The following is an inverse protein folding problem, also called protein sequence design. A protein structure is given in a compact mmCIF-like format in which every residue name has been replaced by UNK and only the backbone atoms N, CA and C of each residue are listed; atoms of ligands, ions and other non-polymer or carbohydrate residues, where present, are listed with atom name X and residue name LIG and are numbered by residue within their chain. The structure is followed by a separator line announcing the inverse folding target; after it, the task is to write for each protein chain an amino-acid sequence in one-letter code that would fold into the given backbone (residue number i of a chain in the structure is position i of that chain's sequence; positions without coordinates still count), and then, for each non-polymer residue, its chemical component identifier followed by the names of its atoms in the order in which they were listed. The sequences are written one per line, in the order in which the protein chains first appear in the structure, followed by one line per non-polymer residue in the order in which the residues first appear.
data_IF_164272869431
#
_entry.id   IF_164272869431
#
_cell.length_a   1.000
_cell.length_b   1.000
_cell.length_c   1.000
_cell.angle_alpha   90.00
_cell.angle_beta   90.00
_cell.angle_gamma   90.00
#
_symmetry.space_group_name_H-M   'P 1'
#
loop_
_entity.id
_entity.type
_entity.pdbx_description
1 polymer ?
#
# COMPACT_ATOMS: atom_id res chain seq x y z
N UNK A 1 0.10 -2.81 4.02
CA UNK A 1 -0.19 -3.84 4.23
C UNK A 1 -1.30 -3.92 5.58
N UNK A 2 -0.90 -2.69 6.73
CA UNK A 2 -1.99 -3.00 7.81
C UNK A 2 -3.32 -2.00 7.12
N UNK A 3 -2.94 -1.16 6.54
CA UNK A 3 -4.32 -0.37 6.12
C UNK A 3 -5.24 -1.18 5.30
N UNK A 4 -4.81 -1.90 4.29
CA UNK A 4 -5.56 -3.51 3.86
C UNK A 4 -6.00 -4.15 4.72
N UNK A 5 -5.45 -4.34 5.80
CA UNK A 5 -6.20 -5.59 6.55
C UNK A 5 -7.34 -4.76 7.86
N UNK A 6 -7.10 -2.89 8.13
CA UNK A 6 -8.02 -2.87 8.55
C UNK A 6 -9.35 -2.59 7.88
N UNK A 7 -9.31 -2.43 6.59
CA UNK A 7 -10.19 -2.52 5.54
C UNK A 7 -10.65 -3.74 5.60
N UNK A 8 -10.22 -4.64 5.41
CA UNK A 8 -10.79 -6.02 5.52
C UNK A 8 -11.21 -6.44 6.49
N UNK A 9 -10.77 -6.28 7.64
CA UNK A 9 -11.33 -6.18 9.01
C UNK A 9 -12.60 -5.44 9.40
N UNK A 10 -12.95 -4.44 8.89
CA UNK A 10 -14.10 -3.81 8.92
C UNK A 10 -15.22 -4.60 8.50
N UNK A 11 -14.67 -5.07 7.31
CA UNK A 11 -15.97 -5.88 6.41
C UNK A 11 -15.70 -7.31 7.13
N UNK A 12 -15.41 -7.51 8.60
CA UNK A 12 -15.39 -8.99 8.96
C UNK A 12 -14.76 -9.77 8.78
N UNK A 13 -14.25 -9.80 7.28
CA UNK A 13 -13.04 -10.67 7.03
C UNK A 13 -12.27 -11.28 7.81
N UNK A 14 -11.81 -12.36 7.69
CA UNK A 14 -10.59 -13.10 8.67
C UNK A 14 -9.62 -12.95 8.01
N UNK A 15 -8.68 -12.77 8.39
CA UNK A 15 -6.95 -12.98 7.51
C UNK A 15 -5.76 -13.05 9.11
N UNK A 16 -5.01 -13.74 8.36
CA UNK A 16 -4.19 -14.62 9.24
C UNK A 16 -2.52 -14.02 9.04
N UNK A 17 -1.63 -14.86 8.98
CA UNK A 17 -0.20 -14.64 8.71
C UNK A 17 0.21 -15.94 8.90
N UNK A 18 1.17 -16.22 8.21
CA UNK A 18 2.06 -17.50 8.07
C UNK A 18 3.16 -17.12 8.80
N UNK A 19 3.34 -18.11 9.71
CA UNK A 19 5.07 -17.63 10.61
C UNK A 19 6.47 -18.36 9.76
N UNK A 20 5.58 -19.39 9.04
CA UNK A 20 6.72 -20.12 8.18
C UNK A 20 6.84 -20.30 6.68
N UNK A 21 7.47 -20.34 5.65
CA UNK A 21 7.08 -20.25 4.16
C UNK A 21 6.46 -21.65 3.85
N UNK A 22 5.53 -21.63 3.09
CA UNK A 22 4.89 -22.50 2.41
C UNK A 22 4.69 -22.50 1.25
N UNK A 23 5.27 -23.61 0.32
CA UNK A 23 5.54 -24.42 -0.97
C UNK A 23 3.76 -24.14 -1.19
N UNK A 24 3.50 -23.80 -2.39
CA UNK A 24 2.40 -24.12 -3.15
C UNK A 24 2.68 -24.03 -4.43
N UNK A 25 1.53 -24.68 -5.65
CA UNK A 25 1.58 -24.83 -6.70
C UNK A 25 0.31 -23.99 -7.46
N UNK A 26 0.54 -23.69 -8.69
CA UNK A 26 -0.21 -22.97 -9.59
C UNK A 26 -0.90 -21.81 -9.21
N UNK A 27 0.28 -20.90 -8.47
CA UNK A 27 0.04 -19.39 -8.15
C UNK A 27 -0.44 -18.48 -9.40
N UNK A 28 -1.89 -18.10 -8.77
CA UNK A 28 -2.28 -17.25 -10.32
C UNK A 28 -1.82 -15.77 -9.15
N UNK A 29 -0.97 -15.01 -10.57
CA UNK A 29 -0.04 -13.41 -9.97
C UNK A 29 -1.20 -12.32 -10.67
N UNK A 30 -0.99 -10.98 -9.72
CA UNK A 30 -1.86 -10.22 -10.09
C UNK A 30 -2.19 -10.18 -11.77
N UNK A 31 -1.08 -10.06 -12.56
CA UNK A 31 -0.60 -10.19 -14.30
C UNK A 31 -1.10 -11.19 -15.13
N UNK A 32 -2.24 -12.24 -14.31
CA UNK A 32 -2.99 -13.04 -14.63
C UNK A 32 -1.99 -14.22 -15.40
N UNK A 33 -0.90 -14.22 -14.55
CA UNK A 33 0.25 -15.56 -15.26
C UNK A 33 0.62 -16.95 -13.62
N UNK A 34 -0.02 -17.56 -14.36
CA UNK A 34 0.00 -18.74 -13.22
C UNK A 34 1.98 -19.12 -12.85
N UNK A 35 2.21 -19.83 -12.26
CA UNK A 35 3.47 -20.20 -12.10
C UNK A 35 3.06 -21.33 -11.40
N UNK A 36 3.70 -22.57 -11.86
CA UNK A 36 3.85 -24.03 -11.10
C UNK A 36 4.21 -24.57 -9.91
N UNK A 37 4.75 -23.68 -9.44
CA UNK A 37 5.37 -23.51 -7.96
C UNK A 37 6.13 -22.60 -7.36
N UNK A 38 6.09 -21.97 -6.33
CA UNK A 38 5.89 -20.25 -5.88
C UNK A 38 6.17 -20.87 -4.48
N UNK A 39 7.05 -20.20 -3.14
CA UNK A 39 7.06 -20.16 -2.09
C UNK A 39 6.83 -18.71 -1.44
N UNK A 40 5.65 -19.07 -0.56
CA UNK A 40 4.84 -17.94 -0.01
C UNK A 40 6.14 -17.73 1.70
N UNK A 41 6.32 -16.72 1.50
CA UNK A 41 7.34 -16.02 2.12
C UNK A 41 7.09 -16.03 4.04
N UNK A 42 7.19 -16.12 5.02
CA UNK A 42 6.72 -16.21 6.67
C UNK A 42 6.81 -14.70 6.64
N UNK A 43 5.49 -14.60 7.62
CA UNK A 43 4.96 -13.22 7.72
C UNK A 43 3.98 -13.19 6.90
N UNK A 44 4.00 -13.71 5.64
CA UNK A 44 2.67 -12.86 4.32
C UNK A 44 1.16 -12.66 5.00
N UNK A 45 0.60 -12.15 4.44
CA UNK A 45 -1.31 -12.30 4.92
C UNK A 45 -2.04 -13.09 3.84
N UNK A 46 -2.50 -13.77 4.70
CA UNK A 46 -3.16 -15.22 3.99
C UNK A 46 -4.96 -14.67 4.28
N UNK A 47 -5.59 -14.88 3.36
CA UNK A 47 -7.01 -14.48 3.16
C UNK A 47 -7.78 -16.04 2.60
N UNK A 48 -8.14 -16.62 3.68
CA UNK A 48 -8.91 -17.78 2.95
C UNK A 48 -10.41 -17.20 2.44
N UNK A 49 -10.81 -18.14 1.45
CA UNK A 49 -11.67 -17.82 0.89
C UNK A 49 -13.06 -18.68 1.04
N UNK A 50 -12.67 -19.91 2.27
CA UNK A 50 -13.62 -20.64 2.77
C UNK A 50 -14.60 -19.60 3.83
N UNK A 51 -14.60 -18.86 4.02
CA UNK A 51 -15.47 -17.97 4.85
C UNK A 51 -17.11 -17.44 4.58
N UNK A 52 -17.70 -16.47 5.31
CA UNK A 52 -18.87 -16.26 4.88
C UNK A 52 -19.09 -15.09 4.04
N UNK A 53 -17.89 -14.10 4.05
CA UNK A 53 -17.60 -12.99 3.39
C UNK A 53 -16.73 -13.33 2.06
N UNK A 54 -16.95 -14.80 1.40
CA UNK A 54 -16.18 -15.15 0.45
C UNK A 54 -16.75 -14.64 -1.06
N UNK A 55 -17.76 -14.58 -1.40
CA UNK A 55 -18.70 -13.36 -2.20
C UNK A 55 -17.93 -12.29 -2.60
N UNK A 56 -17.80 -11.34 -1.27
CA UNK A 56 -17.07 -10.26 -1.36
C UNK A 56 -15.79 -9.92 -1.55
N UNK A 57 -14.90 -11.19 -0.93
CA UNK A 57 -13.36 -11.35 -0.61
C UNK A 57 -13.29 -11.80 -2.45
N UNK A 58 -13.74 -12.41 -3.32
CA UNK A 58 -13.76 -12.49 -4.75
C UNK A 58 -14.32 -11.31 -5.36
N UNK A 59 -15.14 -10.16 -5.11
CA UNK A 59 -15.26 -9.15 -5.65
C UNK A 59 -14.05 -8.03 -5.57
N UNK A 60 -13.34 -8.13 -4.81
CA UNK A 60 -12.47 -6.74 -4.36
C UNK A 60 -10.90 -7.87 -4.38
N UNK A 61 -10.71 -8.92 -4.59
CA UNK A 61 -9.85 -9.68 -4.46
C UNK A 61 -8.88 -10.26 -5.86
N UNK A 62 -9.91 -10.23 -6.88
CA UNK A 62 -9.85 -11.04 -7.77
C UNK A 62 -9.06 -10.63 -9.01
N UNK A 63 -8.08 -11.65 -9.79
CA UNK A 63 -7.31 -10.90 -10.22
C UNK A 63 -7.90 -10.89 -12.05
N UNK A 64 -8.54 -11.87 -12.13
CA UNK A 64 -9.51 -12.33 -13.54
C UNK A 64 -10.64 -12.28 -13.56
N UNK A 65 -11.16 -11.01 -13.31
CA UNK A 65 -12.60 -10.52 -13.74
C UNK A 65 -13.10 -11.21 -15.13
N UNK A 66 -13.65 -11.93 -15.17
CA UNK A 66 -14.27 -12.29 -16.56
C UNK A 66 -15.91 -11.70 -16.26
N UNK A 67 -15.56 -10.58 -17.38
CA UNK A 67 -16.98 -10.31 -18.48
C UNK A 67 -17.91 -10.90 -18.90
N UNK A 68 -18.79 -11.04 -18.74
CA UNK A 68 -20.31 -12.34 -19.40
C UNK A 68 -20.35 -11.54 -20.79
N UNK A 69 -20.22 -12.80 -21.61
CA UNK A 69 -20.10 -12.78 -23.13
C UNK A 69 -21.39 -12.01 -23.62
N UNK A 70 -22.59 -11.80 -23.00
CA UNK A 70 -23.66 -11.54 -23.30
C UNK A 70 -23.84 -9.85 -22.91
N UNK A 71 -22.72 -9.61 -21.75
CA UNK A 71 -22.77 -7.82 -21.39
C UNK A 71 -21.92 -7.24 -22.19
N UNK A 72 -21.03 -7.83 -22.95
CA UNK A 72 -20.27 -7.44 -23.76
C UNK A 72 -20.89 -7.04 -24.75
N UNK A 73 -21.12 -8.37 -25.61
CA UNK A 73 -22.22 -8.14 -26.79
C UNK A 73 -23.13 -7.00 -26.71
N UNK A 74 -24.12 -6.68 -25.74
CA UNK A 74 -24.79 -5.91 -25.41
C UNK A 74 -24.32 -4.34 -25.39
N UNK A 75 -22.94 -4.10 -24.66
CA UNK A 75 -21.84 -3.21 -24.96
C UNK A 75 -21.89 -2.59 -26.10
N UNK A 76 -21.44 -3.47 -27.05
CA UNK A 76 -21.01 -3.25 -28.60
C UNK A 76 -22.16 -2.37 -29.44
N UNK A 77 -23.48 -3.41 -28.89
CA UNK A 77 -24.59 -3.02 -29.54
C UNK A 77 -25.52 -1.66 -29.27
N UNK A 78 -25.21 -1.61 -28.10
CA UNK A 78 -25.45 0.12 -27.45
C UNK A 78 -24.57 1.25 -28.06
N UNK A 79 -23.26 0.78 -28.05
CA UNK A 79 -21.93 1.81 -28.14
C UNK A 79 -22.27 2.01 -29.82
N UNK A 80 -22.61 0.90 -30.50
CA UNK A 80 -22.80 1.12 -32.33
C UNK A 80 -24.06 1.77 -32.57
N UNK A 81 -25.36 1.42 -32.08
CA UNK A 81 -26.53 1.96 -32.09
C UNK A 81 -26.57 3.74 -31.73
N UNK A 82 -25.78 3.71 -30.29
CA UNK A 82 -26.79 5.10 -29.79
C UNK A 82 -25.16 6.07 -29.70
N UNK A 83 -23.92 5.57 -29.54
CA UNK A 83 -22.44 6.39 -28.80
C UNK A 83 -22.53 6.08 -27.56
N UNK A 84 -23.38 5.26 -26.62
CA UNK A 84 -23.54 5.34 -24.73
C UNK A 84 -22.85 3.54 -24.69
N UNK A 85 -22.22 4.05 -23.60
CA UNK A 85 -21.55 2.75 -22.84
C UNK A 85 -22.57 2.34 -21.55
N UNK A 86 -22.52 0.57 -20.99
CA UNK A 86 -22.98 0.41 -20.20
C UNK A 86 -22.09 0.06 -19.45
N UNK A 87 -21.36 -0.09 -20.35
CA UNK A 87 -19.54 -0.38 -19.26
C UNK A 87 -19.05 0.89 -18.55
N UNK A 88 -19.99 2.29 -18.33
CA UNK A 88 -18.94 3.45 -17.68
C UNK A 88 -19.60 3.14 -16.07
N UNK A 89 -18.31 3.43 -15.56
CA UNK A 89 -18.16 3.25 -14.40
C UNK A 89 -17.75 1.53 -13.88
N UNK A 90 -17.81 0.67 -14.59
CA UNK A 90 -17.57 -0.63 -14.13
C UNK A 90 -15.74 -0.67 -14.25
N UNK A 91 -15.42 -0.47 -13.02
CA UNK A 91 -14.39 -0.46 -12.43
C UNK A 91 -13.76 -2.02 -12.26
N UNK A 92 -12.85 -2.85 -12.28
CA UNK A 92 -11.96 -4.18 -11.56
C UNK A 92 -11.54 -3.60 -10.59
N UNK A 93 -12.46 -3.76 -9.37
CA UNK A 93 -11.76 -3.18 -8.15
C UNK A 93 -10.75 -4.78 -7.68
N UNK A 94 -9.53 -4.36 -7.70
CA UNK A 94 -8.73 -5.06 -6.73
C UNK A 94 -7.97 -4.50 -5.77
N UNK A 95 -8.34 -4.50 -4.53
CA UNK A 95 -7.35 -4.27 -3.27
C UNK A 95 -5.88 -4.13 -2.98
N UNK A 96 -5.64 -5.47 -3.60
CA UNK A 96 -4.09 -5.48 -4.04
C UNK A 96 -3.57 -4.28 -4.40
N UNK A 97 -3.94 -4.58 -5.91
CA UNK A 97 -3.34 -3.71 -7.18
C UNK A 97 -3.37 -2.13 -6.37
N UNK A 98 -4.31 -1.91 -5.32
CA UNK A 98 -5.19 -0.41 -5.05
C UNK A 98 -3.92 -0.11 -4.16
N UNK A 99 -3.63 -1.07 -3.20
CA UNK A 99 -2.39 -0.92 -2.12
C UNK A 99 -1.32 -1.21 -2.53
N UNK A 100 -0.66 -1.17 -3.54
CA UNK A 100 0.44 -1.44 -4.51
C UNK A 100 1.45 -2.78 -3.96
N UNK A 101 0.37 -3.94 -3.33
CA UNK A 101 0.73 -4.89 -2.51
C UNK A 101 1.25 -5.88 -3.17
N UNK A 102 2.38 -7.26 -3.44
CA UNK A 102 2.24 -7.90 -4.19
C UNK A 102 1.50 -9.05 -3.74
N UNK A 103 0.93 -9.72 -4.77
CA UNK A 103 0.03 -10.67 -4.31
C UNK A 103 -0.28 -12.04 -5.39
N UNK A 104 -0.87 -13.30 -4.82
CA UNK A 104 -1.51 -13.90 -5.30
C UNK A 104 -2.41 -14.64 -4.48
N UNK A 105 -3.42 -15.67 -5.81
CA UNK A 105 -3.95 -16.29 -5.54
C UNK A 105 -3.61 -18.11 -5.70
N UNK A 106 -3.97 -18.63 -5.46
CA UNK A 106 -3.72 -20.05 -5.19
C UNK A 106 -4.81 -20.70 -4.69
N UNK A 107 -4.97 -22.29 -5.51
CA UNK A 107 -6.68 -23.19 -5.33
C UNK A 107 -6.09 -23.72 -4.46
N UNK A 108 -5.32 -23.91 -3.59
CA UNK A 108 -5.31 -25.03 -2.34
C UNK A 108 -5.73 -24.27 -1.24
N UNK A 109 -6.29 -25.33 -0.29
CA UNK A 109 -6.15 -24.72 0.96
C UNK A 109 -5.10 -25.23 2.06
N UNK A 110 -4.48 -23.59 2.19
CA UNK A 110 -3.37 -23.76 3.02
C UNK A 110 -3.88 -24.17 4.70
N UNK A 111 -2.65 -25.90 4.78
CA UNK A 111 -3.26 -26.59 5.57
C UNK A 111 -2.02 -26.03 6.75
N UNK A 112 -1.37 -24.65 6.93
CA UNK A 112 -0.64 -24.32 7.64
C UNK A 112 -0.98 -24.30 9.21
N UNK A 113 0.36 -23.56 10.11
CA UNK A 113 -0.13 -23.36 11.13
C UNK A 113 -0.27 -21.75 11.26
N UNK A 114 -1.45 -21.10 10.72
CA UNK A 114 -1.56 -19.66 10.13
C UNK A 114 -2.42 -19.44 11.99
N UNK A 115 -1.79 -17.81 12.30
CA UNK A 115 -1.72 -17.07 13.19
C UNK A 115 -2.86 -15.86 12.94
N UNK A 116 -3.89 -15.66 13.66
CA UNK A 116 -4.89 -14.35 13.72
C UNK A 116 -3.77 -13.11 12.93
N UNK A 117 -4.16 -12.64 12.04
CA UNK A 117 -3.32 -11.14 11.54
C UNK A 117 -3.44 -9.82 12.53
N UNK A 118 -2.06 -9.71 13.67
CA UNK A 118 -2.25 -8.46 14.49
C UNK A 118 -0.89 -7.48 13.17
N UNK A 119 -2.04 -6.15 13.80
CA UNK A 119 -0.99 -4.93 12.80
C UNK A 119 0.07 -5.29 13.34
N UNK A 120 1.32 -5.32 12.83
CA UNK A 120 2.80 -4.78 13.77
C UNK A 120 2.59 -3.28 14.02
N UNK A 121 2.48 -2.64 14.85
CA UNK A 121 2.97 -1.38 15.26
C UNK A 121 4.25 -1.03 14.72
N UNK A 122 4.33 -0.08 13.89
CA UNK A 122 5.17 0.74 13.00
C UNK A 122 5.96 1.69 13.86
N UNK A 123 7.01 0.78 14.54
CA UNK A 123 7.76 2.15 15.43
C UNK A 123 8.34 3.41 14.42
N UNK A 124 7.35 4.15 15.07
CA UNK A 124 8.09 5.72 14.07
C UNK A 124 9.26 6.05 15.10
N UNK A 125 10.06 5.84 14.85
CA UNK A 125 11.73 6.44 14.98
C UNK A 125 12.04 7.77 14.24
N UNK A 126 12.14 8.84 14.64
CA UNK A 126 11.94 10.07 14.20
C UNK A 126 13.84 10.55 14.82
N UNK A 127 14.74 10.32 13.98
CA UNK A 127 15.87 11.10 14.70
C UNK A 127 15.87 12.38 14.99
N UNK A 128 15.68 13.01 16.04
CA UNK A 128 15.72 14.52 16.57
C UNK A 128 16.85 15.13 15.61
N UNK A 129 18.50 14.80 15.20
CA UNK A 129 19.46 15.31 14.66
C UNK A 129 19.56 15.08 13.06
N UNK A 130 18.41 14.59 12.66
CA UNK A 130 17.94 14.69 11.15
C UNK A 130 18.04 15.95 10.97
N UNK A 131 18.41 16.46 9.54
CA UNK A 131 18.06 17.52 8.85
C UNK A 131 17.02 17.21 7.94
N UNK A 132 16.52 16.39 7.54
CA UNK A 132 15.44 15.85 6.71
C UNK A 132 14.32 14.65 7.35
N UNK A 133 13.69 15.14 7.03
CA UNK A 133 12.29 13.43 7.36
C UNK A 133 11.77 13.35 6.37
N UNK A 134 11.20 12.28 6.16
CA UNK A 134 10.56 12.37 4.58
C UNK A 134 9.88 10.95 5.16
N UNK A 135 8.85 11.47 3.99
CA UNK A 135 7.71 10.16 3.90
C UNK A 135 7.20 9.74 1.96
N UNK A 136 6.82 8.15 2.28
CA UNK A 136 6.98 7.99 0.96
C UNK A 136 5.98 8.21 0.31
N UNK A 137 5.55 8.69 -1.01
CA UNK A 137 4.27 9.18 -1.84
C UNK A 137 3.79 8.37 -2.42
N UNK A 138 3.83 7.17 -1.84
CA UNK A 138 3.11 5.56 -2.37
C UNK A 138 2.28 5.64 -0.99
N UNK A 139 2.26 5.90 0.14
CA UNK A 139 1.72 5.76 1.20
C UNK A 139 0.16 6.85 0.88
N UNK A 140 -0.44 6.55 0.61
CA UNK A 140 -2.14 8.25 0.77
C UNK A 140 -1.63 8.81 2.02
N UNK A 141 -1.34 8.25 2.87
CA UNK A 141 -1.41 8.79 4.72
C UNK A 141 -0.56 10.22 3.88
N UNK A 142 0.61 9.91 2.99
CA UNK A 142 1.43 11.20 2.96
C UNK A 142 0.88 12.70 2.59
N UNK A 143 -0.16 12.45 1.55
CA UNK A 143 -1.25 13.43 2.11
C UNK A 143 -2.01 13.91 3.00
N UNK A 144 -2.05 13.72 4.27
CA UNK A 144 -2.74 13.95 5.30
C UNK A 144 -1.53 14.24 6.32
N UNK A 145 -0.09 13.40 6.06
CA UNK A 145 0.86 14.15 6.97
C UNK A 145 1.44 15.74 6.54
N UNK A 146 1.03 15.97 5.39
CA UNK A 146 1.68 17.41 4.41
C UNK A 146 0.43 17.86 5.28
N UNK A 147 -0.46 17.81 5.06
CA UNK A 147 -1.76 18.76 5.08
C UNK A 147 -1.96 19.04 7.07
N UNK A 148 -1.72 17.79 7.66
CA UNK A 148 -1.48 18.27 9.37
C UNK A 148 -0.10 19.02 9.72
N UNK A 149 0.96 18.82 9.22
CA UNK A 149 2.14 19.90 9.14
C UNK A 149 2.07 21.19 8.86
N UNK A 150 1.74 21.36 7.75
CA UNK A 150 0.84 22.52 7.23
C UNK A 150 -0.11 23.23 8.24
N UNK A 151 -1.14 23.22 8.60
CA UNK A 151 -1.73 23.29 9.58
C UNK A 151 -1.18 24.37 10.75
N UNK A 152 0.19 23.25 10.66
CA UNK A 152 0.65 23.74 12.14
C UNK A 152 2.18 24.93 11.90
N UNK A 153 1.91 25.75 10.36
CA UNK A 153 2.66 26.26 9.77
C UNK A 153 4.36 25.91 9.62
N UNK A 154 4.36 24.28 9.40
CA UNK A 154 5.80 23.62 8.91
C UNK A 154 5.38 23.73 7.70
N UNK A 155 6.72 24.13 7.15
CA UNK A 155 6.82 24.40 5.68
C UNK A 155 7.07 22.60 5.43
N UNK A 156 7.17 22.52 4.40
CA UNK A 156 6.88 21.12 3.38
C UNK A 156 6.76 21.29 2.11
N UNK A 157 8.09 20.12 1.26
CA UNK A 157 8.21 19.99 0.00
C UNK A 157 7.71 18.59 -0.41
N UNK A 158 7.52 19.03 -1.81
CA UNK A 158 6.94 17.54 -2.23
C UNK A 158 8.56 17.44 -3.24
N UNK A 159 8.35 15.97 -3.46
CA UNK A 159 9.78 15.50 -4.38
C UNK A 159 8.86 15.49 -5.73
N UNK A 160 9.10 15.65 -6.87
CA UNK A 160 8.76 15.90 -7.89
C UNK A 160 9.22 14.70 -8.80
N UNK A 161 10.45 13.76 -8.25
CA UNK A 161 10.71 12.74 -9.49
C UNK A 161 11.05 11.47 -8.37
N UNK A 162 11.52 10.63 -8.86
CA UNK A 162 11.65 9.05 -7.86
C UNK A 162 13.09 9.68 -7.26
N UNK A 163 13.37 9.74 -6.18
CA UNK A 163 14.80 10.09 -5.86
C UNK A 163 15.35 8.58 -4.34
N UNK A 164 16.60 8.61 -4.79
CA UNK A 164 17.35 7.91 -3.68
C UNK A 164 18.33 9.00 -2.88
N UNK A 165 18.02 8.91 -1.77
CA UNK A 165 18.26 10.19 -0.50
C UNK A 165 18.71 8.90 0.30
N UNK A 166 20.14 8.76 0.47
CA UNK A 166 21.08 7.96 1.69
C UNK A 166 20.29 6.10 1.56
N UNK A 167 20.24 5.83 0.47
CA UNK A 167 19.58 4.70 0.57
C UNK A 167 18.42 4.36 0.36
N UNK A 168 17.43 5.66 1.00
CA UNK A 168 16.04 5.43 0.84
C UNK A 168 15.76 5.63 -0.63
N UNK A 169 14.72 4.73 -0.81
CA UNK A 169 13.90 5.54 -2.30
C UNK A 169 12.48 5.96 -2.18
N UNK A 170 12.52 7.35 -2.47
CA UNK A 170 11.26 7.93 -2.44
C UNK A 170 10.73 8.10 -3.82
N UNK A 171 9.81 7.65 -3.82
CA UNK A 171 8.16 7.67 -5.16
C UNK A 171 8.34 9.74 -5.08
N UNK A 172 7.93 9.68 -6.43
CA UNK A 172 7.22 11.01 -6.76
C UNK A 172 6.24 11.23 -5.82
N UNK A 173 5.90 12.45 -5.55
CA UNK A 173 4.86 12.89 -4.50
C UNK A 173 5.50 12.70 -3.24
N UNK A 174 6.11 11.97 -2.86
CA UNK A 174 6.75 11.82 -1.36
C UNK A 174 7.10 13.47 -0.79
N UNK A 175 6.42 13.40 0.05
CA UNK A 175 6.72 14.48 1.43
C UNK A 175 7.90 14.45 2.40
N UNK A 176 8.66 15.91 1.97
CA UNK A 176 9.91 16.22 2.82
C UNK A 176 9.73 17.75 3.88
N UNK A 177 10.34 17.33 4.94
CA UNK A 177 10.39 18.18 5.95
C UNK A 177 11.62 18.27 6.23
N UNK A 178 11.98 19.83 5.80
CA UNK A 178 13.98 20.27 5.73
C UNK A 178 13.85 20.80 7.07
N UNK A 179 14.88 20.63 7.86
CA UNK A 179 15.35 21.57 9.14
C UNK A 179 15.43 22.90 8.63
N UNK A 180 15.86 23.53 8.15
CA UNK A 180 16.62 24.96 6.62
C UNK A 180 15.35 25.60 6.43
N UNK A 181 14.17 24.74 6.41
CA UNK A 181 13.17 25.91 5.56
C UNK A 181 12.29 26.29 6.66
N UNK A 182 12.52 25.57 8.02
CA UNK A 182 11.45 25.58 9.20
C UNK A 182 12.70 26.56 10.75
N UNK A 183 13.51 27.56 9.96
CA UNK A 183 14.59 27.85 10.90
C UNK A 183 14.15 28.11 12.30
N UNK A 184 12.92 28.83 12.53
CA UNK A 184 12.13 29.39 13.75
C UNK A 184 11.20 28.45 14.27
N UNK A 185 10.91 27.41 13.71
CA UNK A 185 10.20 26.04 14.60
C UNK A 185 10.94 25.42 15.86
N UNK A 186 10.27 25.85 16.67
CA UNK A 186 10.64 25.10 17.96
C UNK A 186 10.02 23.62 18.09
N UNK A 187 11.22 22.74 17.84
CA UNK A 187 10.92 20.93 18.23
C UNK A 187 9.87 20.51 17.30
N UNK A 188 10.35 20.75 16.06
CA UNK A 188 10.02 20.57 14.40
C UNK A 188 10.10 18.61 14.54
N UNK A 189 11.46 18.22 15.04
CA UNK A 189 11.38 16.67 15.41
C UNK A 189 10.11 16.19 15.96
N UNK A 190 9.32 16.71 17.28
CA UNK A 190 8.36 16.59 18.15
C UNK A 190 7.31 16.48 16.96
N UNK A 191 7.11 17.55 16.49
CA UNK A 191 5.17 17.77 16.17
C UNK A 191 5.51 16.46 14.91
N UNK A 192 6.55 16.63 13.95
CA UNK A 192 6.48 15.59 12.76
C UNK A 192 6.21 13.93 13.22
N UNK A 193 6.62 13.85 14.41
CA UNK A 193 6.67 12.42 15.26
C UNK A 193 5.37 12.01 15.84
N UNK A 194 4.76 13.80 16.08
CA UNK A 194 3.17 13.05 16.53
C UNK A 194 2.25 13.02 15.69
N UNK A 195 2.19 13.94 14.23
CA UNK A 195 1.92 14.02 13.07
C UNK A 195 1.89 12.35 12.25
N UNK A 196 2.95 11.67 12.18
CA UNK A 196 3.59 10.67 11.93
C UNK A 196 2.83 9.56 12.98
N UNK A 197 3.06 9.87 13.95
CA UNK A 197 2.33 8.37 15.16
C UNK A 197 0.87 8.64 15.27
N UNK A 198 0.15 9.56 14.96
CA UNK A 198 -1.66 9.70 14.80
C UNK A 198 -2.08 9.29 13.60
N UNK A 199 -0.57 9.29 12.23
CA UNK A 199 -1.23 8.58 11.45
C UNK A 199 -0.57 6.91 11.28
N UNK A 200 0.27 6.81 12.30
CA UNK A 200 1.03 5.69 11.71
C UNK A 200 1.32 5.15 10.62
N UNK A 201 2.39 6.58 10.60
CA UNK A 201 3.30 6.59 8.90
C UNK A 201 4.32 6.36 9.09
N UNK A 202 5.04 5.87 8.40
CA UNK A 202 6.39 5.67 8.33
C UNK A 202 7.91 6.64 8.15
N UNK A 203 7.98 7.12 8.75
CA UNK A 203 9.23 8.61 8.49
C UNK A 203 10.40 8.08 8.17
N UNK A 204 11.23 8.50 7.18
CA UNK A 204 12.31 8.35 6.53
C UNK A 204 13.57 9.49 7.39
N UNK A 205 14.63 9.37 8.57
CA UNK A 205 15.29 10.85 8.64
C UNK A 205 16.57 10.36 8.37
N UNK A 206 17.10 11.62 8.25
CA UNK A 206 18.27 11.39 6.82
C UNK A 206 19.35 12.84 7.40
N UNK A 207 20.57 12.59 8.24
CA UNK A 207 21.23 13.60 8.94
C UNK A 207 22.55 13.56 7.75
N UNK A 208 23.27 14.69 8.01
CA UNK A 208 24.11 15.48 6.75
C UNK A 208 25.40 14.41 6.68
N UNK A 209 25.29 13.39 7.48
CA UNK A 209 26.30 12.38 7.17
C UNK A 209 26.25 11.72 6.10
N UNK A 210 24.88 11.99 5.97
CA UNK A 210 23.80 10.70 4.45
C UNK A 210 23.86 11.62 3.29
N UNK A 211 24.29 12.51 3.31
CA UNK A 211 23.86 13.41 2.21
C UNK A 211 25.38 13.60 1.59
N UNK A 212 26.43 13.35 1.86
CA UNK A 212 27.66 13.76 1.17
C UNK A 212 28.26 12.53 0.27
N UNK A 213 27.81 11.58 0.11
CA UNK A 213 27.95 10.83 -1.45
C UNK A 213 26.95 11.33 -2.53
N UNK A 214 27.62 11.98 -3.13
CA UNK A 214 26.51 11.45 -4.86
C UNK A 214 27.61 10.45 -5.32
N UNK A 215 26.80 9.16 -5.90
CA UNK A 215 26.85 8.07 -5.83
C UNK A 215 27.05 8.16 -7.45
N UNK A 216 28.54 8.33 -7.90
CA UNK A 216 28.39 8.70 -9.30
C UNK A 216 28.16 7.09 -10.10
#
# INVERSE_FOLDING_TARGET
INALAEKLKAQDIEIYKNDKPINVSNALKQNGITISEYTIPSGSMIIPNNQPEAPLISAILEFDAEIDDEVLIEEKQKRIKNGSSIMYDTTAFNFTMMFGLPAITVPQDLKANLTNWTPSPETIEINKDAVIWAVDGKDDRSVAFAARLLEQNVQVRIIDKNSTLSGHNLSRGSVAVIAMDNPTYNNLHETIRTVATDLNISVVSLSLIHISEPTR
#
